data_IF_858511430025
#
_entry.id   IF_858511430025
#
_cell.length_a   1.000
_cell.length_b   1.000
_cell.length_c   1.000
_cell.angle_alpha   90.00
_cell.angle_beta   90.00
_cell.angle_gamma   90.00
#
_symmetry.space_group_name_H-M   'P 1'
#
loop_
_entity.id
_entity.type
_entity.pdbx_description
1 polymer ?
#
# COMPACT_ATOMS: atom_id res chain seq x y z
N UNK A 1 41.82 -33.95 10.96
CA UNK A 1 41.52 -32.64 11.83
C UNK A 1 42.83 -31.95 11.11
N UNK A 2 42.57 -30.84 10.67
CA UNK A 2 43.69 -30.31 9.67
C UNK A 2 44.88 -29.91 10.76
N UNK A 3 46.32 -30.04 10.00
CA UNK A 3 47.54 -29.47 10.62
C UNK A 3 47.37 -28.15 10.56
N UNK A 4 46.67 -27.05 11.64
CA UNK A 4 46.86 -25.97 11.14
C UNK A 4 48.62 -25.20 11.25
N UNK A 5 48.84 -24.44 10.56
CA UNK A 5 50.20 -24.00 10.49
C UNK A 5 50.15 -22.92 11.42
N UNK A 6 49.39 -22.50 11.96
CA UNK A 6 49.30 -20.93 13.18
C UNK A 6 48.75 -21.99 14.76
N UNK A 7 49.02 -21.28 15.71
CA UNK A 7 48.39 -22.00 16.97
C UNK A 7 46.95 -21.31 17.06
N UNK A 8 46.15 -21.87 17.22
CA UNK A 8 45.17 -21.56 17.37
C UNK A 8 44.65 -20.49 18.79
N UNK A 9 44.52 -19.44 18.85
CA UNK A 9 44.58 -18.60 20.11
C UNK A 9 42.98 -19.11 20.92
N UNK A 10 43.19 -19.41 22.28
CA UNK A 10 42.43 -19.73 22.95
C UNK A 10 40.98 -18.62 22.81
N UNK A 11 41.10 -17.35 22.83
CA UNK A 11 40.41 -16.18 23.12
C UNK A 11 39.32 -16.46 21.47
N UNK A 12 40.54 -16.32 20.72
CA UNK A 12 39.64 -16.38 19.42
C UNK A 12 38.35 -17.46 18.98
N UNK A 13 39.21 -18.73 18.99
CA UNK A 13 37.97 -19.98 19.27
C UNK A 13 37.11 -19.82 20.00
N UNK A 14 37.39 -19.32 21.05
CA UNK A 14 36.08 -19.11 22.05
C UNK A 14 35.11 -17.75 21.28
N UNK A 15 35.57 -17.00 20.94
CA UNK A 15 34.89 -16.12 19.96
C UNK A 15 34.11 -16.49 19.04
N UNK A 16 35.12 -17.15 18.04
CA UNK A 16 33.95 -17.94 17.20
C UNK A 16 32.98 -18.44 17.37
N UNK A 17 33.20 -19.61 18.92
CA UNK A 17 31.94 -20.58 18.96
C UNK A 17 31.07 -19.60 19.97
N UNK A 18 30.97 -18.41 20.63
CA UNK A 18 30.14 -17.39 20.86
C UNK A 18 29.61 -16.90 19.89
N UNK A 19 29.99 -16.26 18.21
CA UNK A 19 29.04 -15.90 17.06
C UNK A 19 28.60 -16.88 16.59
N UNK A 20 28.87 -18.16 16.24
CA UNK A 20 28.45 -19.17 15.70
C UNK A 20 27.28 -19.72 16.42
N UNK A 21 27.18 -19.78 17.43
CA UNK A 21 25.99 -20.17 18.96
C UNK A 21 25.01 -18.95 19.15
N UNK A 22 25.24 -18.18 18.20
CA UNK A 22 24.64 -16.93 18.86
C UNK A 22 22.86 -17.35 18.77
N UNK A 23 22.53 -17.78 17.31
CA UNK A 23 21.44 -18.53 17.47
C UNK A 23 20.42 -18.75 18.77
N UNK A 24 21.24 -19.71 19.01
CA UNK A 24 20.64 -20.97 20.39
C UNK A 24 20.26 -19.92 21.40
N UNK A 25 21.38 -19.18 21.64
CA UNK A 25 20.49 -18.00 22.66
C UNK A 25 19.51 -17.04 22.56
N UNK A 26 19.40 -17.11 21.33
CA UNK A 26 18.23 -15.86 20.84
C UNK A 26 16.89 -16.43 21.95
N UNK A 27 16.60 -14.95 22.30
CA UNK A 27 15.34 -14.23 23.08
C UNK A 27 14.44 -13.29 22.22
N UNK A 28 12.83 -13.77 22.24
CA UNK A 28 12.24 -12.84 21.78
C UNK A 28 11.76 -11.67 23.25
N UNK A 29 12.50 -10.69 22.79
CA UNK A 29 12.36 -9.72 23.25
C UNK A 29 11.47 -8.59 23.04
N UNK A 30 11.05 -7.83 23.84
CA UNK A 30 9.87 -6.73 23.01
C UNK A 30 10.75 -6.15 22.59
N UNK A 31 12.01 -5.33 22.98
CA UNK A 31 13.12 -4.73 21.96
C UNK A 31 13.48 -4.92 20.69
N UNK A 32 13.87 -6.94 21.25
CA UNK A 32 14.99 -7.04 19.57
C UNK A 32 13.21 -7.79 18.87
N UNK A 33 12.21 -8.18 19.03
CA UNK A 33 10.96 -8.23 18.23
C UNK A 33 10.70 -7.04 17.44
N UNK A 34 10.87 -5.88 18.09
CA UNK A 34 10.24 -4.40 17.73
C UNK A 34 11.42 -4.31 16.18
N UNK A 35 12.83 -4.69 16.25
CA UNK A 35 13.70 -4.41 15.34
C UNK A 35 13.56 -5.12 14.37
N UNK A 36 13.50 -6.61 14.63
CA UNK A 36 13.47 -7.26 13.55
C UNK A 36 12.56 -7.98 12.98
N UNK A 37 11.51 -6.98 13.30
CA UNK A 37 9.62 -7.04 12.33
C UNK A 37 10.23 -5.86 11.78
N UNK A 38 10.71 -4.77 12.20
CA UNK A 38 10.84 -3.81 11.33
C UNK A 38 11.40 -3.76 10.21
N UNK A 39 12.95 -4.18 10.08
CA UNK A 39 13.91 -4.71 9.15
C UNK A 39 13.18 -5.81 8.42
N UNK A 40 12.54 -6.89 8.87
CA UNK A 40 12.00 -7.80 7.65
C UNK A 40 10.76 -7.63 7.14
N UNK A 41 9.93 -6.72 7.63
CA UNK A 41 8.59 -5.93 7.42
C UNK A 41 8.72 -4.61 6.85
N UNK A 42 8.91 -3.89 7.54
CA UNK A 42 8.63 -2.66 6.76
C UNK A 42 9.25 -2.01 5.98
N UNK A 43 11.04 -2.25 6.19
CA UNK A 43 11.56 -1.91 4.70
C UNK A 43 11.52 -2.44 3.93
N UNK A 44 11.10 -3.85 3.52
CA UNK A 44 11.11 -4.38 2.22
C UNK A 44 9.93 -4.00 2.42
N UNK A 45 8.81 -4.12 2.64
CA UNK A 45 7.40 -3.03 2.55
C UNK A 45 7.39 -2.16 1.63
N UNK A 46 8.00 -0.84 2.04
CA UNK A 46 8.13 0.28 1.98
C UNK A 46 8.81 0.01 0.65
N UNK A 47 9.92 -0.51 0.60
CA UNK A 47 10.90 -0.81 -1.11
C UNK A 47 9.94 -1.40 -2.06
N UNK A 48 9.57 -2.05 -1.53
CA UNK A 48 8.46 -3.17 -2.29
C UNK A 48 7.31 -2.29 -3.27
N UNK A 49 6.40 -1.30 -2.46
CA UNK A 49 5.80 -0.30 -2.62
C UNK A 49 6.24 0.51 -3.59
N UNK A 50 7.23 1.40 -2.90
CA UNK A 50 8.18 2.05 -4.06
C UNK A 50 8.15 1.40 -4.82
N UNK A 51 9.08 0.43 -5.35
CA UNK A 51 9.00 -0.37 -6.43
C UNK A 51 8.17 -0.59 -7.20
N UNK A 52 6.98 -1.30 -7.00
CA UNK A 52 5.85 -1.79 -7.52
C UNK A 52 5.34 0.00 -8.30
N UNK A 53 5.39 1.28 -7.67
CA UNK A 53 4.55 2.19 -8.01
C UNK A 53 5.65 2.99 -9.30
N UNK A 54 7.01 2.54 -8.68
CA UNK A 54 8.12 3.22 -9.65
C UNK A 54 8.30 2.25 -10.46
N UNK A 55 7.82 1.12 -11.05
CA UNK A 55 8.22 -0.09 -12.10
C UNK A 55 7.07 0.47 -13.26
N UNK A 56 8.14 0.98 -14.36
CA UNK A 56 7.34 0.95 -15.35
C UNK A 56 7.05 2.35 -15.45
N UNK A 57 7.59 3.82 -14.50
CA UNK A 57 7.25 4.64 -14.26
C UNK A 57 8.14 5.88 -14.99
N UNK A 58 9.42 5.30 -14.80
CA UNK A 58 10.30 5.66 -15.79
C UNK A 58 11.05 5.07 -16.82
N UNK A 59 10.34 5.65 -18.06
CA UNK A 59 10.94 5.75 -19.58
C UNK A 59 12.41 6.49 -20.09
N UNK A 60 13.32 6.47 -19.72
CA UNK A 60 14.58 7.25 -19.70
C UNK A 60 15.19 7.20 -21.17
N UNK A 61 14.58 5.88 -22.02
CA UNK A 61 14.91 6.22 -23.77
C UNK A 61 15.04 7.04 -24.35
N UNK A 62 15.68 8.08 -25.10
CA UNK A 62 15.94 8.91 -25.55
C UNK A 62 14.96 10.23 -25.26
N UNK A 63 14.54 10.61 -24.09
CA UNK A 63 13.47 11.63 -23.92
C UNK A 63 14.88 12.89 -23.76
N UNK A 64 14.00 13.94 -24.57
CA UNK A 64 14.92 15.39 -24.33
C UNK A 64 14.39 16.35 -23.28
N UNK A 65 14.97 17.07 -23.06
CA UNK A 65 14.55 18.32 -22.02
C UNK A 65 13.64 18.94 -21.97
N UNK A 66 12.57 18.69 -21.13
CA UNK A 66 10.95 19.05 -21.37
C UNK A 66 10.16 17.85 -21.51
N UNK A 67 10.76 16.92 -21.98
CA UNK A 67 9.79 15.67 -22.04
C UNK A 67 8.92 15.02 -20.65
N UNK A 68 8.16 14.93 -20.59
CA UNK A 68 7.23 14.21 -19.32
C UNK A 68 7.56 12.21 -19.06
N UNK A 69 8.39 11.92 -18.26
CA UNK A 69 9.03 10.67 -18.01
C UNK A 69 7.93 9.81 -17.59
N UNK A 70 6.48 10.05 -16.91
CA UNK A 70 5.99 9.30 -16.61
C UNK A 70 4.70 8.56 -17.58
N UNK A 71 3.71 7.83 -17.65
CA UNK A 71 2.99 7.38 -18.71
C UNK A 71 1.69 8.09 -18.44
N UNK A 72 1.19 8.42 -19.35
CA UNK A 72 -0.08 9.39 -19.65
C UNK A 72 -1.42 8.13 -19.31
N UNK A 73 -1.22 7.86 -17.83
CA UNK A 73 -1.98 7.14 -17.40
C UNK A 73 -3.18 8.70 -16.48
N UNK A 74 -2.68 9.23 -16.47
CA UNK A 74 -3.76 10.48 -16.36
C UNK A 74 -5.48 10.95 -16.99
N UNK A 75 -5.43 10.33 -18.21
CA UNK A 75 -6.07 10.76 -19.02
C UNK A 75 -7.53 9.71 -18.74
N UNK A 76 -7.62 8.84 -18.63
CA UNK A 76 -8.41 7.73 -18.04
C UNK A 76 -8.55 7.47 -16.33
N UNK A 77 -7.58 8.34 -15.78
CA UNK A 77 -8.77 8.42 -14.28
C UNK A 77 -9.35 10.03 -14.41
N UNK A 78 -8.96 10.49 -15.28
CA UNK A 78 -9.73 12.10 -15.47
C UNK A 78 -11.19 11.73 -16.22
N UNK A 79 -11.73 10.90 -17.28
CA UNK A 79 -12.86 10.83 -17.16
C UNK A 79 -13.07 9.58 -16.58
N UNK A 80 -12.65 8.70 -15.90
CA UNK A 80 -13.16 7.82 -14.99
C UNK A 80 -13.93 8.48 -13.52
N UNK A 81 -13.14 9.75 -13.23
CA UNK A 81 -13.73 11.16 -12.20
C UNK A 81 -14.66 12.08 -12.47
N UNK A 82 -14.59 12.17 -14.12
CA UNK A 82 -15.72 12.90 -14.91
C UNK A 82 -17.17 12.17 -15.38
N UNK A 83 -17.10 10.92 -15.16
CA UNK A 83 -17.74 9.48 -15.62
C UNK A 83 -19.02 9.61 -14.10
N UNK A 84 -17.82 9.58 -13.04
CA UNK A 84 -18.58 9.15 -11.69
C UNK A 84 -19.23 10.33 -11.14
N UNK A 85 -18.52 11.68 -11.26
CA UNK A 85 -19.66 12.59 -11.38
C UNK A 85 -20.98 12.64 -11.86
N UNK A 86 -20.85 12.56 -12.84
CA UNK A 86 -22.28 12.71 -14.09
C UNK A 86 -23.23 11.34 -13.03
N UNK A 87 -22.57 10.43 -13.24
CA UNK A 87 -23.60 9.27 -12.73
C UNK A 87 -24.13 9.43 -11.21
N UNK A 88 -23.31 10.25 -10.14
CA UNK A 88 -23.79 10.40 -9.27
C UNK A 88 -25.08 11.97 -9.01
N UNK A 89 -24.94 12.38 -10.21
CA UNK A 89 -26.02 13.79 -10.90
C UNK A 89 -27.51 12.69 -11.03
N UNK A 90 -27.39 12.26 -11.83
CA UNK A 90 -28.41 11.75 -12.53
C UNK A 90 -29.49 10.65 -11.32
N UNK A 91 -28.54 10.44 -10.37
CA UNK A 91 -29.37 9.31 -9.00
C UNK A 91 -29.87 10.04 -8.07
N UNK A 92 -30.14 11.16 -8.02
CA UNK A 92 -30.36 12.14 -7.36
C UNK A 92 -31.95 12.26 -7.58
N UNK A 93 -31.22 12.72 -9.27
CA UNK A 93 -32.91 13.58 -9.78
C UNK A 93 -33.71 12.33 -9.89
N UNK A 94 -33.61 10.97 -10.07
CA UNK A 94 -34.09 9.85 -10.14
C UNK A 94 -35.10 9.50 -8.63
N UNK A 95 -34.26 9.92 -7.90
CA UNK A 95 -34.52 10.15 -6.17
C UNK A 95 -35.67 11.04 -5.85
N UNK A 96 -35.59 12.58 -6.04
CA UNK A 96 -36.77 13.80 -6.52
C UNK A 96 -37.58 13.11 -6.91
N UNK A 97 -37.45 12.80 -8.46
CA UNK A 97 -38.68 12.33 -8.82
C UNK A 97 -39.94 11.46 -8.58
N UNK A 98 -39.33 10.40 -7.89
CA UNK A 98 -39.63 9.51 -6.84
C UNK A 98 -40.23 10.18 -5.96
N UNK A 99 -39.71 10.82 -4.93
CA UNK A 99 -40.41 11.63 -4.18
C UNK A 99 -41.53 12.40 -4.32
N UNK A 100 -41.42 12.81 -5.37
CA UNK A 100 -42.61 13.88 -6.05
C UNK A 100 -43.24 12.98 -6.54
N UNK A 101 -43.12 11.90 -6.82
CA UNK A 101 -44.62 10.90 -7.38
C UNK A 101 -45.19 10.08 -6.18
N UNK A 102 -44.24 10.31 -5.29
CA UNK A 102 -44.93 9.67 -3.52
C UNK A 102 -45.73 10.21 -2.84
N UNK A 103 -44.94 11.11 -2.31
CA UNK A 103 -45.79 12.36 -1.87
C UNK A 103 -46.98 13.32 -2.62
N UNK A 104 -46.83 13.22 -3.72
CA UNK A 104 -47.97 13.79 -4.59
C UNK A 104 -49.38 12.77 -4.63
N UNK A 105 -49.31 11.85 -3.70
CA UNK A 105 -50.18 10.75 -4.01
C UNK A 105 -51.59 11.12 -2.91
N UNK A 106 -50.62 11.10 -1.71
CA UNK A 106 -51.11 11.44 -0.40
C UNK A 106 -51.72 13.03 0.21
N UNK A 107 -51.91 13.43 -0.86
CA UNK A 107 -52.60 14.75 -0.68
C UNK A 107 -53.40 15.04 -1.38
N UNK A 108 -54.34 13.76 -2.20
CA UNK A 108 -55.34 14.11 -2.85
C UNK A 108 -57.14 13.71 -2.33
N UNK A 109 -56.13 12.66 -1.18
CA UNK A 109 -57.72 11.55 -0.84
C UNK A 109 -57.42 11.84 0.65
N UNK A 110 -58.31 12.96 1.38
CA UNK A 110 -58.19 13.13 3.07
C UNK A 110 -59.31 14.59 2.96
N UNK A 111 -59.67 14.80 2.22
CA UNK A 111 -60.88 16.03 2.59
C UNK A 111 -62.06 15.33 2.89
N UNK A 112 -62.63 14.54 3.58
CA UNK A 112 -63.76 14.16 3.74
C UNK A 112 -63.87 13.17 4.79
N UNK A 113 -65.02 13.74 5.89
CA UNK A 113 -65.92 13.63 7.18
C UNK A 113 -65.47 13.09 8.17
N UNK A 114 -65.68 12.90 9.44
CA UNK A 114 -66.14 13.09 10.57
C UNK A 114 -64.64 13.21 11.80
#
# INVERSE_FOLDING_TARGET
>A
MAHLNVKPDPAYLKLQAMQKNRVQYFRWTPRNARITLMYVAVVPAIMGYIAYKTDGLWDLRAKRKGDTAAPTTSLAVIEMLVDLRTRVTSTNDETAEILHSEFGFLAADGAGTF
#
